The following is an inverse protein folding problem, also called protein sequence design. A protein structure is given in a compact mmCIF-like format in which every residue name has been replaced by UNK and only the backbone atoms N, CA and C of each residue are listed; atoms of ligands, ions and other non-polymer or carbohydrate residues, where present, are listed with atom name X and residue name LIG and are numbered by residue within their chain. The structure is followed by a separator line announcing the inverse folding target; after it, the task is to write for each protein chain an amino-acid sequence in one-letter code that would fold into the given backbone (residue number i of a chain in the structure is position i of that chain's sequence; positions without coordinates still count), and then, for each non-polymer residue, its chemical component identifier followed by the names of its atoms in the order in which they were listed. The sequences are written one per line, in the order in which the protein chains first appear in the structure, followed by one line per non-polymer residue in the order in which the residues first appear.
data_IF_639924516532
#
_entry.id   IF_639924516532
#
_cell.length_a   1.000
_cell.length_b   1.000
_cell.length_c   1.000
_cell.angle_alpha   90.00
_cell.angle_beta   90.00
_cell.angle_gamma   90.00
#
_symmetry.space_group_name_H-M   'P 1'
#
loop_
_entity.id
_entity.type
_entity.pdbx_description
1 polymer ?
#
# COMPACT_ATOMS: atom_id res chain seq x y z
N UNK A 1 -33.69 -72.35 -5.88
CA UNK A 1 -32.37 -71.18 -6.18
C UNK A 1 -33.16 -70.55 -5.88
N UNK A 2 -31.91 -69.49 -4.77
CA UNK A 2 -32.28 -68.73 -3.82
C UNK A 2 -31.69 -67.50 -4.85
N UNK A 3 -32.60 -66.38 -4.59
CA UNK A 3 -32.18 -64.90 -5.61
C UNK A 3 -32.09 -63.92 -4.28
N UNK A 4 -30.93 -63.78 -3.77
CA UNK A 4 -31.13 -62.72 -2.19
C UNK A 4 -30.64 -61.06 -3.31
N UNK A 5 -31.53 -60.72 -3.41
CA UNK A 5 -31.80 -59.50 -3.77
C UNK A 5 -31.02 -58.20 -2.35
N UNK A 6 -29.53 -57.53 -2.63
CA UNK A 6 -28.89 -56.86 -2.02
C UNK A 6 -30.37 -55.19 -2.23
N UNK A 7 -30.30 -54.72 -1.16
CA UNK A 7 -31.15 -53.75 -0.68
C UNK A 7 -30.09 -52.51 -0.97
N UNK A 8 -28.94 -52.03 -1.57
CA UNK A 8 -28.33 -50.97 -0.37
C UNK A 8 -29.55 -49.63 -0.19
N UNK A 9 -29.37 -49.63 0.62
CA UNK A 9 -29.43 -48.13 1.12
C UNK A 9 -28.60 -47.14 1.49
N UNK A 10 -29.05 -46.16 0.55
CA UNK A 10 -27.85 -45.35 0.44
C UNK A 10 -28.76 -44.02 2.07
N UNK A 11 -27.82 -44.40 3.02
CA UNK A 11 -27.90 -43.36 4.34
C UNK A 11 -27.58 -42.11 3.34
N UNK A 12 -28.50 -41.27 3.14
CA UNK A 12 -28.56 -39.45 3.11
C UNK A 12 -27.99 -38.96 4.80
N UNK A 13 -26.96 -39.22 5.10
CA UNK A 13 -26.55 -38.14 5.76
C UNK A 13 -26.23 -36.80 5.44
N UNK A 14 -27.64 -36.28 5.78
CA UNK A 14 -28.24 -34.71 5.48
C UNK A 14 -27.10 -33.86 6.59
N UNK A 15 -26.00 -33.62 6.76
CA UNK A 15 -25.73 -32.80 8.16
C UNK A 15 -26.19 -31.05 7.59
N UNK A 16 -27.41 -31.57 7.93
CA UNK A 16 -27.84 -29.85 8.43
C UNK A 16 -26.53 -29.72 9.67
N UNK A 17 -25.69 -28.41 8.90
CA UNK A 17 -24.93 -27.56 10.08
C UNK A 17 -25.70 -27.27 10.80
N UNK A 18 -26.25 -27.62 12.42
CA UNK A 18 -27.29 -27.04 12.82
C UNK A 18 -25.93 -25.98 13.70
N UNK A 19 -26.28 -25.24 13.48
CA UNK A 19 -25.17 -23.84 14.23
C UNK A 19 -25.83 -23.88 15.43
N UNK A 20 -25.00 -23.59 16.60
CA UNK A 20 -25.84 -23.43 18.17
C UNK A 20 -26.53 -22.12 18.23
N UNK A 21 -27.14 -22.74 19.06
CA UNK A 21 -28.58 -21.08 19.25
C UNK A 21 -28.21 -20.00 19.62
N UNK A 22 -26.70 -20.91 20.80
CA UNK A 22 -26.40 -19.32 21.08
C UNK A 22 -25.78 -18.13 20.04
N UNK A 23 -24.82 -19.00 18.96
CA UNK A 23 -24.74 -18.28 17.77
C UNK A 23 -25.61 -17.98 16.85
N UNK A 24 -27.00 -18.47 16.81
CA UNK A 24 -27.51 -18.29 15.50
C UNK A 24 -28.77 -17.08 16.24
N UNK A 25 -28.56 -17.00 17.64
CA UNK A 25 -29.72 -16.15 17.84
C UNK A 25 -28.97 -14.76 18.22
N UNK A 26 -27.82 -15.06 18.45
CA UNK A 26 -27.19 -13.77 18.49
C UNK A 26 -26.79 -12.42 17.60
N UNK A 27 -26.86 -11.45 17.23
CA UNK A 27 -26.92 -10.33 17.07
C UNK A 27 -26.17 -9.52 17.08
N UNK A 28 -25.31 -9.16 15.72
CA UNK A 28 -24.60 -8.17 15.96
C UNK A 28 -23.95 -7.75 14.54
N UNK A 29 -23.87 -6.46 14.27
CA UNK A 29 -23.43 -5.68 12.63
C UNK A 29 -24.66 -6.39 11.25
N UNK A 30 -25.77 -6.44 11.86
CA UNK A 30 -26.73 -6.64 10.88
C UNK A 30 -27.25 -7.81 10.69
N UNK A 31 -26.64 -8.93 10.97
CA UNK A 31 -26.81 -10.10 11.01
C UNK A 31 -26.71 -11.37 12.17
N UNK A 32 -27.49 -12.51 11.97
CA UNK A 32 -27.42 -13.67 13.10
C UNK A 32 -26.22 -14.14 12.80
N UNK A 33 -25.44 -14.37 14.05
CA UNK A 33 -24.38 -15.29 13.84
C UNK A 33 -24.13 -16.91 13.39
N UNK A 34 -22.97 -17.22 12.87
CA UNK A 34 -22.64 -18.56 12.21
C UNK A 34 -21.66 -19.27 12.72
N UNK A 35 -21.71 -20.44 13.15
CA UNK A 35 -20.73 -21.53 13.92
C UNK A 35 -19.73 -21.65 12.33
N UNK A 36 -18.70 -21.22 12.83
CA UNK A 36 -17.58 -21.73 11.42
C UNK A 36 -15.84 -21.33 11.99
N UNK A 37 -15.08 -22.21 11.24
CA UNK A 37 -14.15 -22.22 11.98
C UNK A 37 -13.42 -20.74 11.50
N UNK A 38 -12.05 -19.84 12.53
CA UNK A 38 -11.93 -18.69 12.15
C UNK A 38 -11.37 -18.61 10.41
N UNK A 39 -10.53 -19.55 10.21
CA UNK A 39 -10.56 -19.51 8.97
C UNK A 39 -11.30 -19.28 7.69
N UNK A 40 -12.68 -19.77 8.02
CA UNK A 40 -14.31 -19.60 7.20
C UNK A 40 -14.66 -18.56 7.50
N UNK A 41 -14.33 -17.42 8.13
CA UNK A 41 -14.86 -16.38 8.79
C UNK A 41 -14.43 -15.18 7.75
N UNK A 42 -14.41 -15.40 6.67
CA UNK A 42 -13.96 -13.95 5.89
C UNK A 42 -14.47 -12.67 6.28
N UNK A 43 -13.64 -11.98 6.28
CA UNK A 43 -14.60 -10.29 6.54
C UNK A 43 -15.54 -10.03 8.01
N UNK A 44 -15.46 -10.97 8.51
CA UNK A 44 -15.83 -10.79 9.81
C UNK A 44 -15.57 -10.90 10.92
N UNK A 45 -16.32 -10.22 11.94
CA UNK A 45 -16.19 -10.14 13.36
C UNK A 45 -16.29 -11.85 13.98
N UNK A 46 -15.35 -12.56 14.82
CA UNK A 46 -15.67 -13.80 15.87
C UNK A 46 -15.86 -13.27 17.05
N UNK A 47 -17.10 -14.22 18.12
CA UNK A 47 -17.20 -14.21 19.28
C UNK A 47 -16.85 -15.62 19.86
N UNK A 48 -15.76 -16.02 20.59
CA UNK A 48 -15.79 -17.37 21.21
C UNK A 48 -16.71 -17.47 22.29
N UNK A 49 -16.74 -19.08 22.40
CA UNK A 49 -17.94 -19.25 23.59
C UNK A 49 -19.28 -19.22 23.35
N UNK A 50 -19.54 -18.45 21.89
CA UNK A 50 -21.01 -18.84 21.32
C UNK A 50 -21.41 -20.41 20.23
N UNK A 51 -20.23 -20.77 20.33
CA UNK A 51 -20.61 -22.58 19.48
C UNK A 51 -20.02 -23.62 20.37
N UNK A 52 -20.57 -23.78 21.20
CA UNK A 52 -19.97 -24.85 22.54
C UNK A 52 -20.38 -26.07 21.69
N UNK A 53 -21.08 -26.44 21.40
CA UNK A 53 -20.88 -27.90 20.47
C UNK A 53 -19.98 -28.45 19.61
N UNK A 54 -18.84 -27.45 19.31
CA UNK A 54 -17.83 -27.70 18.25
C UNK A 54 -16.45 -27.64 18.10
N UNK A 55 -16.15 -27.34 19.78
CA UNK A 55 -14.99 -27.25 20.45
C UNK A 55 -14.38 -25.67 20.27
N UNK A 56 -12.90 -25.42 20.41
CA UNK A 56 -12.29 -24.10 20.55
C UNK A 56 -11.85 -23.24 19.02
N UNK A 57 -11.93 -24.16 18.47
CA UNK A 57 -11.64 -23.95 16.81
C UNK A 57 -12.58 -23.39 15.90
N UNK A 58 -14.16 -23.37 16.40
CA UNK A 58 -15.09 -22.79 15.98
C UNK A 58 -15.79 -21.96 16.73
N UNK A 59 -15.37 -20.62 15.59
CA UNK A 59 -15.81 -19.34 16.64
C UNK A 59 -17.46 -19.11 15.97
N UNK A 60 -18.28 -18.25 16.43
CA UNK A 60 -19.05 -17.42 15.86
C UNK A 60 -19.23 -16.31 15.37
N UNK A 61 -19.45 -16.74 14.30
CA UNK A 61 -18.83 -14.91 12.79
C UNK A 61 -20.49 -14.88 12.45
N UNK A 62 -19.74 -13.24 12.27
CA UNK A 62 -20.84 -12.43 11.46
C UNK A 62 -19.98 -11.75 10.11
N UNK A 63 -20.56 -12.44 9.05
CA UNK A 63 -20.42 -12.11 7.79
C UNK A 63 -20.20 -10.21 7.18
N UNK A 64 -20.98 -9.83 8.05
CA UNK A 64 -21.30 -8.28 7.40
C UNK A 64 -20.23 -6.96 8.34
N UNK A 65 -19.92 -6.15 7.40
CA UNK A 65 -18.83 -5.10 7.85
C UNK A 65 -19.91 -3.98 8.40
N UNK A 66 -19.24 -2.89 8.93
CA UNK A 66 -19.83 -2.08 9.36
C UNK A 66 -20.52 -1.10 8.30
N UNK A 67 -21.72 -1.07 8.31
CA UNK A 67 -22.70 -0.47 6.53
C UNK A 67 -24.32 -0.95 6.33
N UNK A 68 -23.87 -2.26 7.25
CA UNK A 68 -25.10 -3.55 7.08
C UNK A 68 -24.83 -4.25 5.61
N UNK A 69 -25.83 -5.15 5.88
CA UNK A 69 -25.79 -5.83 4.78
C UNK A 69 -27.86 -5.84 4.05
N UNK A 70 -27.23 -5.51 3.04
CA UNK A 70 -28.71 -5.04 2.05
C UNK A 70 -29.47 -5.87 1.88
N UNK A 71 -30.27 -6.66 2.20
CA UNK A 71 -30.97 -7.83 1.68
C UNK A 71 -32.69 -7.08 1.11
N UNK A 72 -32.64 -7.36 -0.13
CA UNK A 72 -34.30 -7.45 -1.05
C UNK A 72 -33.99 -7.69 -2.57
N UNK A 73 -34.03 -8.68 -2.30
CA UNK A 73 -34.81 -9.47 -3.76
C UNK A 73 -35.52 -8.90 -4.75
N UNK A 74 -35.01 -9.20 -5.91
CA UNK A 74 -35.46 -9.89 -6.76
C UNK A 74 -35.22 -10.38 -8.37
N UNK A 75 -34.95 -11.83 -8.66
CA UNK A 75 -34.80 -12.16 -9.91
C UNK A 75 -36.01 -12.18 -10.12
N UNK A 76 -35.64 -11.81 -11.81
CA UNK A 76 -36.64 -11.96 -12.77
C UNK A 76 -35.11 -12.21 -13.80
N UNK A 77 -35.83 -13.74 -14.22
CA UNK A 77 -35.70 -14.23 -15.31
C UNK A 77 -35.94 -13.70 -16.85
N UNK A 78 -34.66 -12.69 -17.25
CA UNK A 78 -34.63 -12.41 -18.97
C UNK A 78 -33.08 -12.84 -19.39
N UNK A 79 -33.18 -13.70 -20.05
CA UNK A 79 -31.77 -14.00 -21.19
C UNK A 79 -31.33 -13.07 -21.78
N UNK A 80 -30.53 -12.10 -21.05
CA UNK A 80 -30.00 -10.73 -22.25
C UNK A 80 -28.82 -11.07 -22.31
N UNK A 81 -27.83 -11.08 -23.80
CA UNK A 81 -26.75 -11.15 -23.53
C UNK A 81 -26.14 -9.45 -23.04
N UNK A 82 -25.71 -9.69 -22.35
CA UNK A 82 -24.87 -9.04 -21.74
C UNK A 82 -23.37 -8.42 -22.37
N UNK A 83 -23.84 -7.44 -23.18
CA UNK A 83 -22.40 -6.80 -24.42
C UNK A 83 -21.99 -5.80 -23.55
N UNK A 84 -20.74 -5.76 -22.72
CA UNK A 84 -19.70 -4.57 -22.98
C UNK A 84 -20.06 -4.40 -21.35
N UNK A 85 -19.04 -4.85 -20.51
CA UNK A 85 -18.54 -4.38 -19.18
C UNK A 85 -17.63 -3.24 -20.73
N UNK A 86 -17.22 -1.79 -20.36
CA UNK A 86 -16.43 -1.24 -20.86
C UNK A 86 -15.05 -1.36 -19.77
N UNK A 87 -14.20 -2.15 -20.29
CA UNK A 87 -13.06 -2.15 -20.16
C UNK A 87 -12.25 -0.39 -19.84
N UNK A 88 -12.73 0.10 -18.88
CA UNK A 88 -12.10 1.38 -18.66
C UNK A 88 -10.86 0.92 -17.75
N UNK A 89 -9.58 1.52 -18.91
CA UNK A 89 -7.88 0.90 -18.79
C UNK A 89 -8.12 2.95 -17.63
N UNK A 90 -7.20 1.90 -16.35
CA UNK A 90 -6.97 3.49 -15.87
C UNK A 90 -6.12 4.23 -16.22
N UNK A 91 -6.19 5.96 -16.01
CA UNK A 91 -5.20 6.75 -16.97
C UNK A 91 -3.70 6.45 -16.00
N UNK A 92 -3.07 6.04 -15.26
CA UNK A 92 -2.10 4.86 -15.14
C UNK A 92 -1.89 3.92 -15.96
N UNK A 93 -2.18 3.27 -16.80
CA UNK A 93 -2.50 1.85 -17.43
C UNK A 93 -0.72 1.66 -17.77
N UNK A 94 -0.48 2.05 -18.43
CA UNK A 94 0.91 2.88 -18.97
C UNK A 94 2.10 2.72 -17.57
N UNK A 95 1.71 2.69 -16.59
CA UNK A 95 2.96 3.49 -15.56
C UNK A 95 3.64 1.88 -15.51
N UNK A 96 4.82 1.89 -15.56
CA UNK A 96 6.13 0.62 -15.25
C UNK A 96 7.22 1.13 -14.59
N UNK A 97 6.65 1.46 -13.29
CA UNK A 97 7.52 1.72 -11.68
C UNK A 97 8.46 0.67 -11.30
N UNK A 98 9.44 1.59 -10.51
CA UNK A 98 10.48 1.36 -9.37
C UNK A 98 10.41 2.16 -8.19
N UNK A 99 10.56 1.46 -6.98
CA UNK A 99 11.48 2.54 -5.81
C UNK A 99 12.71 2.46 -6.49
N UNK A 100 13.79 3.47 -5.93
CA UNK A 100 14.65 3.49 -5.82
C UNK A 100 15.48 4.02 -4.58
N UNK A 101 16.01 2.68 -3.41
CA UNK A 101 16.27 2.96 -2.25
C UNK A 101 17.95 4.16 -2.27
N UNK A 102 17.61 4.83 -1.04
CA UNK A 102 18.72 5.41 -0.48
C UNK A 102 20.08 4.78 -0.09
N UNK A 103 19.95 3.39 0.04
CA UNK A 103 21.15 2.35 -0.05
C UNK A 103 21.55 1.93 -1.17
N UNK A 104 20.97 2.26 -2.01
CA UNK A 104 21.53 2.30 -3.75
C UNK A 104 21.31 3.60 -4.35
N UNK A 105 21.51 4.84 -3.78
CA UNK A 105 21.74 5.82 -4.56
C UNK A 105 23.36 5.69 -4.96
N UNK A 106 23.47 5.86 -6.27
CA UNK A 106 24.61 6.43 -7.10
C UNK A 106 25.28 7.14 -6.69
N UNK A 107 27.02 7.19 -6.76
CA UNK A 107 28.13 8.09 -5.91
C UNK A 107 28.13 9.34 -6.77
N UNK A 108 27.83 8.84 -8.50
CA UNK A 108 27.75 9.82 -9.36
C UNK A 108 26.36 10.01 -10.43
N UNK A 109 26.52 11.39 -10.71
CA UNK A 109 25.59 11.22 -11.93
C UNK A 109 25.73 10.23 -13.02
N UNK A 110 27.01 10.05 -13.50
CA UNK A 110 27.15 9.02 -14.31
C UNK A 110 26.44 7.27 -13.85
N UNK A 111 26.70 7.10 -12.69
CA UNK A 111 26.41 6.05 -12.46
C UNK A 111 25.08 5.49 -12.26
N UNK A 112 24.31 7.09 -12.03
CA UNK A 112 22.85 7.03 -11.96
C UNK A 112 22.36 7.06 -13.56
N UNK A 113 23.07 7.54 -14.49
CA UNK A 113 22.39 7.62 -16.25
C UNK A 113 22.71 5.99 -16.46
N UNK A 114 23.65 5.28 -15.96
CA UNK A 114 23.73 3.67 -16.49
C UNK A 114 22.96 2.88 -15.43
N UNK A 115 22.55 2.85 -14.27
CA UNK A 115 21.32 2.13 -13.79
C UNK A 115 19.89 2.79 -14.63
N UNK A 116 19.51 4.16 -14.82
CA UNK A 116 18.50 4.83 -15.64
C UNK A 116 18.30 3.89 -17.40
N UNK A 117 19.93 3.67 -17.91
CA UNK A 117 19.18 3.16 -19.23
C UNK A 117 19.37 1.61 -18.91
N UNK A 118 19.70 0.59 -17.98
CA UNK A 118 19.26 -0.57 -17.63
C UNK A 118 17.98 -0.46 -17.14
N UNK A 119 17.37 0.40 -16.18
CA UNK A 119 15.91 0.41 -15.84
C UNK A 119 14.81 0.51 -17.24
N UNK A 120 15.41 1.61 -18.70
CA UNK A 120 14.84 1.46 -19.44
C UNK A 120 14.47 0.71 -20.23
N UNK A 121 15.93 -0.42 -20.29
CA UNK A 121 15.98 -1.21 -20.92
C UNK A 121 15.24 -2.46 -20.82
N UNK A 122 14.84 -2.32 -19.17
CA UNK A 122 13.61 -3.64 -18.83
C UNK A 122 12.10 -2.77 -18.71
N UNK A 123 11.44 -1.75 -19.49
CA UNK A 123 10.49 -1.23 -20.06
C UNK A 123 10.54 -0.31 -18.98
N UNK A 124 11.16 0.10 -17.57
CA UNK A 124 10.47 0.99 -16.42
C UNK A 124 10.69 2.51 -16.84
N UNK A 125 9.81 3.20 -16.53
CA UNK A 125 9.44 4.53 -17.17
C UNK A 125 8.88 5.43 -16.29
N UNK A 126 9.21 4.70 -15.08
CA UNK A 126 9.21 5.55 -13.56
C UNK A 126 9.85 5.47 -12.72
N UNK A 127 10.43 6.13 -11.58
CA UNK A 127 10.88 5.69 -10.85
C UNK A 127 10.83 6.67 -9.38
N UNK A 128 10.37 6.05 -8.53
CA UNK A 128 9.95 6.59 -6.91
C UNK A 128 11.61 6.86 -6.54
N UNK A 129 12.34 8.11 -6.23
CA UNK A 129 13.49 8.07 -6.04
C UNK A 129 13.25 8.69 -4.20
N UNK A 130 14.21 7.72 -3.67
CA UNK A 130 13.81 7.91 -2.12
C UNK A 130 15.01 9.60 -1.80
N UNK A 131 14.56 10.12 -1.55
CA UNK A 131 15.13 11.59 -1.43
C UNK A 131 14.97 12.01 0.54
N UNK A 132 14.80 11.47 1.09
CA UNK A 132 14.48 12.11 2.89
C UNK A 132 13.86 10.74 3.34
N UNK A 133 15.23 10.68 4.52
CA UNK A 133 15.14 9.43 5.67
C UNK A 133 16.34 9.48 6.38
N UNK A 134 15.84 9.41 7.98
CA UNK A 134 16.83 9.55 8.60
C UNK A 134 17.67 10.91 9.24
N UNK A 135 17.20 11.83 8.81
CA UNK A 135 17.48 13.51 8.81
C UNK A 135 18.63 13.20 7.85
N UNK A 136 18.85 12.49 6.65
CA UNK A 136 19.51 12.80 5.51
C UNK A 136 19.18 12.72 4.47
N UNK A 137 19.52 13.89 3.64
CA UNK A 137 18.59 14.54 2.15
C UNK A 137 19.40 14.61 1.21
N UNK A 138 18.72 14.55 -0.08
CA UNK A 138 19.15 14.23 -1.37
C UNK A 138 18.87 15.35 -2.19
N UNK A 139 18.39 16.22 -1.71
CA UNK A 139 18.32 17.37 -2.77
C UNK A 139 17.94 18.67 -1.89
N UNK A 140 18.58 19.71 -3.07
CA UNK A 140 18.38 21.63 -2.00
C UNK A 140 17.25 21.70 -1.60
N UNK A 141 16.64 21.76 0.08
CA UNK A 141 15.66 21.96 0.39
C UNK A 141 16.01 23.52 1.30
N UNK A 142 15.79 24.61 1.24
CA UNK A 142 15.74 25.75 2.35
C UNK A 142 14.49 25.53 3.65
N UNK A 143 14.08 24.48 3.15
CA UNK A 143 12.61 24.07 4.39
C UNK A 143 13.48 23.17 5.50
N UNK A 144 14.59 22.18 4.84
CA UNK A 144 15.16 21.13 5.74
C UNK A 144 16.14 22.03 6.44
N UNK A 145 16.80 22.91 5.44
CA UNK A 145 18.25 24.01 5.95
C UNK A 145 17.85 24.87 7.01
N UNK A 146 16.51 25.26 7.29
CA UNK A 146 15.76 25.87 8.49
C UNK A 146 15.76 25.37 9.57
N UNK A 147 16.09 24.47 9.65
CA UNK A 147 16.46 23.28 11.26
C UNK A 147 18.09 24.15 11.52
N UNK A 148 18.61 24.35 11.03
CA UNK A 148 20.44 24.96 11.06
C UNK A 148 21.40 23.39 10.97
N UNK A 149 20.76 22.33 10.34
CA UNK A 149 21.47 21.33 10.09
C UNK A 149 21.88 21.10 9.14
N UNK A 150 23.23 20.38 9.24
CA UNK A 150 23.75 19.74 7.52
C UNK A 150 23.59 18.47 7.32
N UNK A 151 22.41 18.07 6.74
CA UNK A 151 21.78 16.76 6.46
C UNK A 151 22.08 16.49 4.68
N UNK A 152 22.15 17.97 4.04
CA UNK A 152 22.58 17.70 2.78
C UNK A 152 23.80 16.86 2.30
N UNK A 153 23.56 15.51 1.51
CA UNK A 153 24.31 14.71 1.16
C UNK A 153 24.54 15.16 0.29
N UNK A 154 23.63 15.18 -0.88
CA UNK A 154 24.65 15.08 -2.54
C UNK A 154 23.10 15.30 -3.28
N UNK A 155 22.94 16.50 -4.16
CA UNK A 155 22.08 16.25 -5.19
C UNK A 155 21.48 15.19 -6.01
N UNK A 156 20.81 14.13 -5.35
CA UNK A 156 20.75 12.67 -6.05
C UNK A 156 19.29 13.09 -7.29
N UNK A 157 18.72 13.97 -6.72
CA UNK A 157 17.47 14.15 -7.27
C UNK A 157 17.87 15.24 -8.19
N UNK A 158 18.37 16.13 -8.45
CA UNK A 158 18.76 16.78 -9.54
C UNK A 158 19.89 15.98 -11.07
N UNK A 159 20.14 14.99 -10.42
CA UNK A 159 20.87 13.96 -11.39
C UNK A 159 19.61 13.39 -11.94
N UNK A 160 19.10 12.38 -10.85
CA UNK A 160 17.74 12.05 -11.65
C UNK A 160 16.64 12.74 -12.40
N UNK A 161 16.22 13.66 -12.10
CA UNK A 161 15.67 14.17 -13.11
C UNK A 161 16.43 14.73 -14.55
N UNK A 162 17.36 15.24 -14.33
CA UNK A 162 18.23 15.37 -16.04
C UNK A 162 18.12 14.06 -16.35
N UNK A 163 18.85 13.03 -15.85
CA UNK A 163 18.74 11.65 -16.21
C UNK A 163 17.18 11.00 -17.04
N UNK A 164 16.60 11.27 -16.02
CA UNK A 164 14.94 10.54 -16.24
C UNK A 164 14.52 11.48 -17.55
N UNK A 165 14.41 12.66 -18.49
CA UNK A 165 14.05 13.55 -18.91
C UNK A 165 14.62 13.17 -20.19
N UNK A 166 16.05 12.71 -20.41
CA UNK A 166 16.78 12.12 -21.44
C UNK A 166 16.52 10.95 -22.53
N UNK A 167 15.82 10.25 -21.05
CA UNK A 167 15.61 8.43 -21.44
C UNK A 167 13.80 8.43 -21.20
N UNK A 168 12.83 9.30 -20.96
CA UNK A 168 11.78 9.26 -20.90
C UNK A 168 11.31 8.06 -19.36
N UNK A 169 12.07 8.25 -18.04
CA UNK A 169 11.69 8.12 -17.11
C UNK A 169 11.36 9.21 -16.88
N UNK A 170 9.82 9.01 -15.92
CA UNK A 170 9.44 10.15 -14.99
C UNK A 170 10.31 9.47 -13.56
N UNK A 171 10.30 11.27 -12.73
CA UNK A 171 11.24 10.99 -11.65
C UNK A 171 10.12 11.63 -10.66
N UNK A 172 9.84 10.85 -9.24
CA UNK A 172 8.88 11.08 -8.05
C UNK A 172 9.95 11.08 -7.15
N UNK A 173 9.93 12.14 -6.18
CA UNK A 173 10.58 12.44 -5.08
C UNK A 173 9.66 11.76 -4.34
N UNK A 174 10.61 10.40 -3.41
CA UNK A 174 9.84 9.75 -2.37
C UNK A 174 10.61 10.03 -1.09
N UNK A 175 9.63 10.28 -0.25
CA UNK A 175 9.60 10.81 1.25
C UNK A 175 9.74 10.12 2.11
N UNK A 176 10.54 8.61 2.23
CA UNK A 176 10.44 7.30 2.54
C UNK A 176 10.11 7.76 4.60
N UNK A 177 10.40 8.82 5.03
CA UNK A 177 10.55 8.56 6.76
C UNK A 177 9.03 9.43 7.06
N UNK A 178 8.51 10.03 6.01
CA UNK A 178 7.53 10.75 6.31
C UNK A 178 7.38 11.55 7.54
N UNK A 179 6.72 10.72 8.46
CA UNK A 179 6.71 11.39 10.11
C UNK A 179 7.88 10.78 10.76
N UNK A 180 8.79 9.62 10.41
CA UNK A 180 9.76 9.26 11.23
C UNK A 180 10.74 10.37 11.66
N UNK A 181 11.21 10.61 12.80
CA UNK A 181 12.41 11.13 13.28
C UNK A 181 13.62 10.38 13.42
N UNK A 182 13.35 9.49 14.03
CA UNK A 182 14.57 8.36 14.28
C UNK A 182 14.28 6.92 13.82
N UNK A 183 14.86 5.97 13.70
CA UNK A 183 14.92 4.23 14.41
C UNK A 183 15.65 4.03 15.33
N UNK A 184 15.19 3.75 16.16
CA UNK A 184 16.51 3.31 17.49
C UNK A 184 15.65 3.04 18.85
N UNK A 185 16.94 3.13 20.11
CA UNK A 185 16.58 2.88 21.37
C UNK A 185 16.48 4.39 21.86
N UNK A 186 16.33 5.62 21.57
CA UNK A 186 16.29 7.01 21.65
C UNK A 186 16.13 7.85 20.64
N UNK A 187 15.42 8.88 20.95
CA UNK A 187 14.92 9.71 20.25
C UNK A 187 15.88 10.91 19.46
N UNK A 188 17.28 11.17 20.36
CA UNK A 188 18.48 11.89 20.13
C UNK A 188 19.46 11.06 19.36
N UNK A 189 19.20 10.27 18.48
CA UNK A 189 20.29 9.46 17.56
C UNK A 189 21.45 10.05 17.13
N UNK A 190 20.61 11.52 16.07
CA UNK A 190 20.80 11.49 14.98
C UNK A 190 20.94 13.23 15.77
N UNK A 191 21.57 14.31 14.16
CA UNK A 191 21.71 15.40 14.87
C UNK A 191 19.94 15.76 14.47
N UNK A 192 19.84 15.87 13.01
CA UNK A 192 18.37 15.98 13.16
C UNK A 192 17.22 15.47 14.08
N UNK A 193 17.31 13.95 14.72
CA UNK A 193 16.55 13.62 15.77
C UNK A 193 16.21 14.18 16.96
N UNK A 194 17.84 14.57 17.21
CA UNK A 194 17.72 15.29 17.94
C UNK A 194 17.21 17.22 18.12
N UNK A 195 17.27 17.73 17.23
CA UNK A 195 17.12 19.31 16.89
C UNK A 195 15.34 18.57 17.02
N UNK A 196 14.98 17.68 16.34
CA UNK A 196 13.44 17.76 16.33
C UNK A 196 12.60 17.31 17.50
N UNK A 197 13.36 16.36 18.44
CA UNK A 197 12.93 16.16 19.78
C UNK A 197 12.88 17.64 20.73
N UNK A 198 14.13 18.49 20.46
CA UNK A 198 14.40 19.44 21.80
C UNK A 198 13.42 20.60 20.76
N UNK A 199 12.59 20.69 19.59
CA UNK A 199 11.16 21.43 18.79
C UNK A 199 10.33 20.74 19.90
N UNK A 200 10.13 19.64 20.52
CA UNK A 200 8.92 18.86 21.10
C UNK A 200 8.21 18.77 19.78
N UNK A 201 8.61 18.46 18.35
CA UNK A 201 8.02 17.74 17.53
C UNK A 201 7.99 16.12 17.38
N UNK A 202 8.22 15.53 18.59
CA UNK A 202 8.47 13.91 18.46
C UNK A 202 7.40 13.56 19.25
N UNK A 203 6.44 12.73 19.12
CA UNK A 203 4.83 12.46 19.70
C UNK A 203 5.70 10.93 20.74
N UNK A 204 6.33 10.23 19.92
CA UNK A 204 6.78 9.12 20.78
C UNK A 204 7.31 7.67 20.03
N UNK A 205 7.77 6.75 20.51
CA UNK A 205 8.05 5.40 20.16
C UNK A 205 6.94 4.78 19.68
N UNK A 206 7.34 3.70 18.29
CA UNK A 206 6.27 2.64 18.13
C UNK A 206 7.12 2.34 16.75
N UNK A 207 7.12 0.68 17.29
CA UNK A 207 7.22 -0.13 15.97
C UNK A 207 9.34 0.16 15.47
N UNK A 208 10.04 0.69 16.89
CA UNK A 208 11.10 0.57 16.66
C UNK A 208 11.77 2.05 16.16
N UNK A 209 10.64 2.99 16.13
CA UNK A 209 10.91 4.10 15.57
C UNK A 209 10.24 5.18 16.47
N UNK A 210 11.00 6.50 16.16
CA UNK A 210 10.53 7.60 16.96
C UNK A 210 9.83 8.51 15.61
N UNK A 211 8.39 8.41 16.36
CA UNK A 211 7.37 9.46 15.40
C UNK A 211 7.45 10.58 15.48
N UNK A 212 7.40 12.25 14.89
CA UNK A 212 7.22 13.31 15.06
C UNK A 212 5.89 12.86 14.86
N UNK A 213 4.66 14.09 15.41
CA UNK A 213 3.34 14.61 15.76
C UNK A 213 2.90 15.02 14.68
N UNK A 214 1.81 13.94 14.13
CA UNK A 214 0.39 14.67 13.28
C UNK A 214 -0.29 15.58 13.20
N UNK A 215 -0.15 15.85 14.58
CA UNK A 215 -1.06 16.81 15.07
C UNK A 215 -0.41 18.07 15.44
N UNK A 216 0.74 18.02 15.43
CA UNK A 216 1.45 19.30 15.43
C UNK A 216 1.64 19.80 13.68
N UNK A 217 1.17 21.22 13.50
CA UNK A 217 1.31 21.80 12.00
C UNK A 217 2.69 22.10 12.04
N UNK A 218 3.53 22.91 12.75
CA UNK A 218 5.19 22.89 12.29
C UNK A 218 5.55 21.66 11.72
N UNK A 219 5.25 20.46 12.46
CA UNK A 219 5.50 18.88 11.55
C UNK A 219 5.41 18.70 10.53
N UNK A 220 4.15 19.01 10.05
CA UNK A 220 3.30 18.93 9.20
C UNK A 220 4.15 20.20 7.54
N UNK A 221 3.69 21.39 8.39
CA UNK A 221 4.49 22.42 7.27
C UNK A 221 6.11 22.06 7.07
N UNK A 222 6.48 21.65 7.43
CA UNK A 222 8.54 21.00 7.87
C UNK A 222 8.41 19.73 6.22
N UNK A 223 7.31 19.02 6.25
CA UNK A 223 7.44 18.15 5.94
C UNK A 223 6.68 18.32 4.35
N UNK A 224 5.74 19.37 4.87
CA UNK A 224 4.72 20.05 3.13
C UNK A 224 5.96 20.58 2.41
N UNK A 225 6.60 21.37 3.41
CA UNK A 225 7.11 22.62 3.11
C UNK A 225 8.69 21.87 1.74
N UNK A 226 9.12 20.60 2.44
CA UNK A 226 10.20 19.73 2.18
C UNK A 226 9.76 19.16 0.45
N UNK A 227 8.33 18.87 0.48
CA UNK A 227 7.92 19.04 -0.74
C UNK A 227 7.92 19.10 -1.67
N UNK A 228 7.47 20.78 -1.39
CA UNK A 228 7.68 21.75 -2.63
C UNK A 228 8.65 22.35 -2.51
N UNK A 229 9.79 22.48 -1.95
CA UNK A 229 11.07 23.02 -2.43
C UNK A 229 11.46 21.92 -3.28
N UNK A 230 11.16 20.15 -3.21
CA UNK A 230 11.29 19.39 -4.37
C UNK A 230 10.58 20.08 -5.90
N UNK A 231 9.77 20.40 -5.66
CA UNK A 231 8.92 21.08 -7.23
C UNK A 231 9.68 22.49 -7.33
N UNK A 232 9.32 23.17 -6.56
CA UNK A 232 10.38 24.52 -6.83
C UNK A 232 11.81 24.81 -7.55
N UNK A 233 12.76 23.65 -7.28
CA UNK A 233 13.89 23.32 -7.48
C UNK A 233 14.22 22.23 -8.18
N UNK A 234 13.27 21.53 -8.85
CA UNK A 234 13.61 20.36 -10.00
C UNK A 234 12.65 20.58 -10.77
N UNK A 235 12.66 21.47 -12.18
CA UNK A 235 11.72 21.56 -13.08
C UNK A 235 11.94 19.99 -13.70
N UNK A 236 10.75 19.29 -13.90
CA UNK A 236 10.50 18.22 -15.19
C UNK A 236 10.35 17.33 -13.63
N UNK A 237 10.32 17.55 -12.12
CA UNK A 237 9.66 16.27 -11.77
C UNK A 237 8.10 16.15 -11.46
N UNK A 238 7.95 14.43 -11.86
CA UNK A 238 6.80 14.11 -12.19
C UNK A 238 6.01 14.25 -10.66
N UNK A 239 6.28 14.10 -9.68
CA UNK A 239 5.98 14.51 -8.45
C UNK A 239 6.62 14.11 -7.14
N UNK A 240 6.04 14.32 -6.45
CA UNK A 240 6.68 13.36 -4.70
C UNK A 240 5.74 12.28 -3.84
N UNK A 241 6.23 11.64 -3.29
CA UNK A 241 5.51 10.03 -2.53
C UNK A 241 5.61 9.95 -0.87
N UNK A 242 4.94 9.92 -0.93
CA UNK A 242 4.63 9.44 1.16
C UNK A 242 4.57 8.18 1.17
N UNK A 243 5.11 7.92 1.59
CA UNK A 243 4.47 5.63 1.99
C UNK A 243 4.26 5.59 3.57
N UNK A 244 4.35 4.59 4.18
CA UNK A 244 3.20 4.15 5.49
C UNK A 244 3.46 4.84 6.57
N UNK A 245 4.90 5.62 6.57
CA UNK A 245 5.82 6.41 7.54
C UNK A 245 5.14 7.42 7.48
N UNK A 246 4.14 8.22 6.12
CA UNK A 246 3.85 9.40 6.96
C UNK A 246 2.41 9.52 7.89
N UNK A 247 1.92 8.10 8.03
CA UNK A 247 1.36 7.66 8.96
C UNK A 247 1.58 7.57 10.45
N UNK A 248 0.83 6.94 11.39
CA UNK A 248 1.21 7.07 13.08
C UNK A 248 0.13 6.02 13.70
N UNK A 249 1.28 5.14 14.25
CA UNK A 249 1.31 3.82 14.80
C UNK A 249 0.29 4.25 16.09
N UNK A 250 -0.48 3.40 15.91
CA UNK A 250 -1.93 2.95 17.09
C UNK A 250 -1.62 2.97 18.48
N UNK A 251 0.14 2.54 18.49
CA UNK A 251 0.72 2.39 19.66
C UNK A 251 0.77 3.95 20.05
N UNK A 252 0.83 5.03 19.80
CA UNK A 252 0.88 6.44 19.78
C UNK A 252 -0.12 6.98 20.92
N UNK A 253 -1.33 6.61 20.36
CA UNK A 253 -2.61 7.18 21.00
C UNK A 253 -4.11 6.82 20.20
N UNK A 254 -5.07 6.87 21.16
CA UNK A 254 -6.38 7.25 20.36
C UNK A 254 -6.74 8.38 19.94
N UNK A 255 -7.83 8.15 19.17
CA UNK A 255 -8.34 9.20 17.78
C UNK A 255 -7.37 9.79 16.80
N UNK A 256 -6.20 8.59 16.27
CA UNK A 256 -5.39 9.62 15.54
C UNK A 256 -5.81 8.76 13.91
N UNK A 257 -7.23 7.99 13.67
CA UNK A 257 -7.88 8.18 12.42
C UNK A 257 -8.12 9.74 11.83
N UNK A 258 -8.70 10.64 13.07
CA UNK A 258 -8.78 11.92 12.70
C UNK A 258 -7.79 12.83 12.19
N UNK A 259 -6.72 12.74 13.40
CA UNK A 259 -5.59 13.54 13.26
C UNK A 259 -4.17 12.68 12.04
N UNK A 260 -4.66 12.00 11.08
CA UNK A 260 -4.49 11.57 10.02
C UNK A 260 -4.99 11.66 8.53
N UNK A 261 -6.67 12.29 8.84
CA UNK A 261 -7.43 12.90 8.01
C UNK A 261 -6.71 14.16 7.84
N UNK A 262 -6.43 14.85 8.99
CA UNK A 262 -6.00 16.43 9.25
C UNK A 262 -5.20 16.39 8.53
N UNK A 263 -3.95 15.71 8.90
CA UNK A 263 -2.77 16.00 8.47
C UNK A 263 -2.32 15.58 7.13
N UNK A 264 -3.28 14.75 6.30
CA UNK A 264 -3.39 14.49 5.14
C UNK A 264 -3.74 15.29 4.20
N UNK A 265 -4.80 15.79 4.47
CA UNK A 265 -5.83 17.28 3.82
C UNK A 265 -4.38 18.40 4.31
N UNK A 266 -4.02 18.66 5.25
CA UNK A 266 -2.75 20.07 5.51
C UNK A 266 -1.80 19.79 4.44
N UNK A 267 -0.82 18.53 4.40
CA UNK A 267 -0.33 17.91 3.18
C UNK A 267 -0.45 18.43 1.96
N UNK A 268 -2.17 18.09 1.47
CA UNK A 268 -2.55 18.28 0.18
C UNK A 268 -2.59 19.94 -0.01
N UNK A 269 -3.30 20.56 0.76
CA UNK A 269 -3.36 22.04 0.36
C UNK A 269 -1.86 22.94 0.64
N UNK A 270 -1.10 22.02 1.30
CA UNK A 270 0.37 22.68 1.15
C UNK A 270 1.49 22.87 -0.48
N UNK A 271 0.89 21.16 -0.70
CA UNK A 271 2.12 20.82 -1.94
C UNK A 271 1.00 21.43 -3.32
N UNK A 272 1.63 22.33 -3.89
CA UNK A 272 0.86 22.64 -5.30
C UNK A 272 1.30 21.44 -6.10
N UNK A 273 2.30 20.36 -6.37
CA UNK A 273 2.22 19.38 -7.01
C UNK A 273 1.53 17.75 -7.09
N UNK A 274 1.62 17.57 -7.88
CA UNK A 274 1.58 15.72 -7.65
C UNK A 274 1.92 14.91 -6.28
N UNK A 275 1.28 14.99 -5.14
CA UNK A 275 1.33 13.95 -4.26
C UNK A 275 0.88 12.29 -4.41
N UNK A 276 2.05 11.50 -4.88
CA UNK A 276 1.60 10.02 -4.51
C UNK A 276 1.37 9.65 -3.21
N UNK A 277 0.46 8.58 -2.70
CA UNK A 277 1.14 7.48 -1.30
C UNK A 277 0.62 6.31 -1.93
N UNK A 278 1.98 5.40 -0.71
CA UNK A 278 2.47 4.26 -1.32
C UNK A 278 2.39 3.39 0.25
N UNK A 279 0.58 3.38 0.66
CA UNK A 279 0.27 2.77 1.83
C UNK A 279 0.31 1.05 2.31
N UNK A 280 0.07 0.76 3.20
CA UNK A 280 -0.02 -0.90 3.35
C UNK A 280 -1.18 -1.16 2.75
N UNK A 281 -1.23 -2.87 2.61
CA UNK A 281 -2.25 -3.31 1.83
C UNK A 281 -2.24 -4.77 2.62
N UNK A 282 -3.95 -4.82 3.24
CA UNK A 282 -4.61 -4.03 2.47
C UNK A 282 -4.74 -3.22 2.84
N UNK A 283 -6.00 -2.19 2.83
CA UNK A 283 -6.70 -0.93 3.50
C UNK A 283 -6.76 -0.47 5.00
N UNK A 284 -7.44 -2.12 5.79
CA UNK A 284 -7.99 -2.38 6.74
C UNK A 284 -6.44 -2.58 7.60
N UNK A 285 -5.24 -2.89 6.71
CA UNK A 285 -4.23 -3.18 7.79
C UNK A 285 -3.56 -1.80 7.72
N UNK A 286 -3.67 -1.00 6.70
CA UNK A 286 -3.02 0.50 6.92
C UNK A 286 -3.93 1.16 7.90
N UNK A 287 -5.09 0.92 8.05
CA UNK A 287 -6.27 1.57 8.76
C UNK A 287 -5.48 1.36 11.06
N UNK A 288 -5.44 0.06 10.93
CA UNK A 288 -5.33 -0.43 12.34
C UNK A 288 -4.02 -0.51 12.51
N UNK A 289 -3.00 -0.08 12.04
CA UNK A 289 -1.76 0.09 12.19
C UNK A 289 -0.92 1.45 12.06
N UNK A 290 -1.40 2.25 11.49
CA UNK A 290 -0.83 3.57 10.98
C UNK A 290 -1.95 4.53 11.22
N UNK A 291 -3.21 3.96 11.03
CA UNK A 291 -4.29 5.08 11.47
C UNK A 291 -4.96 5.86 10.09
N UNK A 292 -4.55 5.48 9.02
CA UNK A 292 -4.22 5.82 7.94
C UNK A 292 -5.36 4.95 6.83
N UNK A 293 -6.80 5.76 6.95
CA UNK A 293 -7.65 5.58 5.88
C UNK A 293 -7.68 5.60 4.34
N UNK A 294 -6.31 5.36 3.82
CA UNK A 294 -6.28 5.60 2.54
C UNK A 294 -7.26 5.13 1.65
N UNK A 295 -7.93 4.12 1.66
CA UNK A 295 -9.43 3.56 1.09
C UNK A 295 -10.37 4.63 1.14
N UNK A 296 -10.70 5.59 2.51
CA UNK A 296 -11.69 6.34 2.34
C UNK A 296 -11.02 7.54 1.42
N UNK A 297 -9.79 8.16 1.86
CA UNK A 297 -9.16 8.84 1.46
C UNK A 297 -9.20 8.80 -0.40
N UNK A 298 -9.03 7.64 -0.58
CA UNK A 298 -8.84 7.56 -2.66
C UNK A 298 -10.66 7.58 -3.03
N UNK A 299 -11.71 7.36 -2.31
CA UNK A 299 -13.24 6.89 -2.52
C UNK A 299 -14.02 8.39 -2.24
N UNK A 300 -13.04 9.40 -1.48
CA UNK A 300 -13.70 10.58 -1.27
C UNK A 300 -13.12 11.44 -1.99
N UNK A 301 -11.72 11.08 -2.62
CA UNK A 301 -10.81 11.85 -3.75
C UNK A 301 -10.49 13.03 -2.90
N UNK A 302 -9.79 12.89 -1.86
CA UNK A 302 -9.24 14.16 -0.78
C UNK A 302 -7.64 15.10 -1.58
N UNK A 303 -7.40 14.51 -2.99
CA UNK A 303 -6.61 15.49 -3.63
C UNK A 303 -5.45 14.37 -4.06
N UNK A 304 -4.84 13.19 -3.38
CA UNK A 304 -3.63 12.53 -3.96
C UNK A 304 -4.04 12.25 -5.60
N UNK A 305 -2.84 12.24 -5.97
CA UNK A 305 -2.98 12.12 -7.50
C UNK A 305 -3.23 10.63 -7.80
N UNK A 306 -2.33 9.71 -7.14
CA UNK A 306 -2.39 8.15 -7.20
C UNK A 306 -2.03 7.66 -5.76
N UNK A 307 -2.41 6.17 -5.83
CA UNK A 307 -2.11 5.46 -4.82
C UNK A 307 -1.30 4.03 -5.41
N UNK A 308 -0.52 3.95 -4.63
CA UNK A 308 0.85 2.70 -4.60
C UNK A 308 0.23 1.53 -4.03
N UNK A 309 -0.21 0.88 -3.42
CA UNK A 309 -0.70 -0.08 -2.52
C UNK A 309 0.76 -0.94 -1.95
N UNK A 310 1.06 -1.03 -1.26
CA UNK A 310 2.61 -2.03 -1.18
C UNK A 310 1.67 -3.92 -1.01
N UNK A 311 1.17 -4.11 -2.17
CA UNK A 311 0.55 -5.57 -2.43
C UNK A 311 1.64 -6.54 -2.34
N UNK A 312 2.30 -7.07 -1.40
CA UNK A 312 3.68 -7.18 -1.56
C UNK A 312 3.31 -9.02 -0.64
N UNK A 313 2.86 -9.81 -1.74
CA UNK A 313 2.70 -11.33 -1.57
C UNK A 313 3.73 -12.11 -2.61
N UNK A 314 3.92 -13.47 -1.94
CA UNK A 314 4.74 -14.13 -2.84
C UNK A 314 4.34 -14.79 -3.65
N UNK A 315 2.77 -15.09 -4.01
CA UNK A 315 2.26 -16.30 -4.55
C UNK A 315 1.57 -15.21 -5.47
N UNK A 316 1.23 -15.50 -6.73
CA UNK A 316 0.50 -14.47 -7.72
C UNK A 316 -1.19 -14.90 -7.07
N UNK A 317 -1.61 -15.72 -6.85
CA UNK A 317 -2.98 -16.17 -6.56
C UNK A 317 -3.43 -15.37 -4.90
N UNK A 318 -2.37 -15.10 -4.38
CA UNK A 318 -3.10 -14.00 -3.25
C UNK A 318 -2.64 -12.79 -3.91
N UNK A 319 -1.60 -12.22 -4.28
CA UNK A 319 -1.82 -10.69 -4.92
C UNK A 319 -3.01 -10.74 -6.09
N UNK A 320 -4.06 -11.37 -6.82
CA UNK A 320 -4.77 -11.50 -7.57
C UNK A 320 -5.97 -11.11 -6.36
N UNK A 321 -5.92 -11.72 -5.07
CA UNK A 321 -6.88 -11.38 -4.69
C UNK A 321 -7.29 -10.49 -4.13
N UNK A 322 -6.06 -9.69 -3.20
CA UNK A 322 -5.75 -8.52 -2.83
C UNK A 322 -6.10 -7.84 -3.75
N UNK A 323 -5.55 -7.56 -4.85
CA UNK A 323 -5.69 -6.78 -6.36
C UNK A 323 -7.16 -6.69 -6.52
N UNK A 324 -7.87 -7.82 -6.34
CA UNK A 324 -9.43 -7.61 -7.07
C UNK A 324 -10.21 -6.72 -5.52
N UNK A 325 -10.29 -7.17 -4.42
CA UNK A 325 -10.35 -6.33 -3.35
C UNK A 325 -9.77 -4.98 -3.19
N UNK A 326 -9.04 -4.74 -3.13
CA UNK A 326 -8.87 -3.01 -3.48
C UNK A 326 -9.11 -2.47 -4.51
N UNK A 327 -9.39 -3.07 -5.82
CA UNK A 327 -9.89 -2.85 -6.66
C UNK A 327 -11.51 -2.47 -6.75
N UNK A 328 -12.13 -3.25 -5.83
CA UNK A 328 -13.53 -3.45 -5.30
C UNK A 328 -13.97 -2.36 -4.39
N UNK A 329 -12.79 -2.13 -3.72
CA UNK A 329 -12.23 -0.69 -2.23
C UNK A 329 -12.28 0.38 -3.10
N UNK A 330 -11.38 0.74 -4.05
CA UNK A 330 -10.94 2.08 -4.03
C UNK A 330 -11.04 2.16 -5.65
N UNK A 331 -11.17 1.24 -6.44
CA UNK A 331 -11.28 1.57 -8.22
C UNK A 331 -9.77 1.55 -8.33
N UNK A 332 -10.08 2.15 -9.87
CA UNK A 332 -8.98 1.70 -10.54
C UNK A 332 -8.24 3.11 -11.06
N UNK A 333 -8.69 4.11 -11.16
CA UNK A 333 -8.74 5.25 -11.89
C UNK A 333 -7.59 5.97 -11.39
N UNK A 334 -6.76 5.97 -9.99
CA UNK A 334 -5.34 6.43 -9.44
C UNK A 334 -4.89 5.38 -8.72
N UNK A 335 -4.88 4.19 -9.61
CA UNK A 335 -4.27 2.54 -8.28
C UNK A 335 -3.59 2.64 -9.60
N UNK A 336 -1.79 2.39 -9.14
CA UNK A 336 -0.77 1.61 -9.21
C UNK A 336 -0.40 0.33 -7.70
N UNK A 337 -0.72 -0.90 -8.30
CA UNK A 337 -0.48 -1.49 -7.36
C UNK A 337 1.32 -1.99 -7.03
N UNK A 338 1.60 -2.29 -5.88
CA UNK A 338 3.06 -2.26 -5.90
C UNK A 338 2.97 -3.88 -5.52
N UNK A 339 4.24 -4.31 -6.19
CA UNK A 339 4.31 -5.74 -6.36
C UNK A 339 6.08 -6.16 -5.83
N UNK A 340 5.78 -7.53 -5.00
CA UNK A 340 7.18 -7.41 -4.30
C UNK A 340 7.74 -8.34 -4.96
N UNK A 341 8.98 -7.74 -5.33
CA UNK A 341 10.22 -8.51 -6.05
C UNK A 341 11.26 -9.20 -5.04
N UNK A 342 12.24 -8.24 -3.99
CA UNK A 342 12.78 -8.26 -3.13
C UNK A 342 12.19 -8.09 -1.76
N UNK A 343 12.62 -8.93 -0.66
CA UNK A 343 12.28 -8.53 0.39
C UNK A 343 12.69 -9.52 2.01
N UNK A 344 12.05 -9.65 2.68
CA UNK A 344 12.29 -10.40 4.01
C UNK A 344 11.61 -11.75 3.38
N UNK A 345 12.62 -13.19 3.59
CA UNK A 345 12.22 -14.77 3.26
C UNK A 345 13.21 -14.18 1.44
N UNK A 346 12.63 -15.72 0.95
CA UNK A 346 12.74 -15.27 -0.48
C UNK A 346 12.48 -14.67 -1.38
N UNK A 347 13.60 -14.33 -2.49
CA UNK A 347 13.17 -13.64 -3.56
C UNK A 347 11.40 -14.22 -4.55
N UNK A 348 10.87 -12.93 -4.66
CA UNK A 348 10.02 -13.44 -5.58
C UNK A 348 10.53 -14.27 -6.97
N UNK A 349 10.11 -15.57 -7.33
CA UNK A 349 10.86 -16.02 -8.51
C UNK A 349 10.24 -15.26 -9.61
N UNK A 350 10.80 -15.13 -10.77
CA UNK A 350 10.61 -14.32 -11.82
C UNK A 350 9.52 -14.27 -12.78
N UNK A 351 9.10 -15.83 -13.00
CA UNK A 351 8.04 -16.16 -13.75
C UNK A 351 7.19 -15.80 -12.42
N UNK A 352 6.62 -15.91 -11.52
CA UNK A 352 5.37 -15.70 -10.44
C UNK A 352 5.64 -14.33 -10.49
N UNK A 353 6.65 -13.22 -10.75
CA UNK A 353 6.71 -11.67 -10.43
C UNK A 353 6.18 -11.42 -11.63
N UNK A 354 6.36 -11.78 -13.05
CA UNK A 354 5.93 -11.90 -13.73
C UNK A 354 4.70 -11.83 -14.37
N UNK A 355 3.63 -13.14 -13.70
CA UNK A 355 2.38 -13.02 -13.68
C UNK A 355 1.50 -12.32 -12.81
N UNK A 356 2.21 -11.89 -12.10
CA UNK A 356 1.44 -10.41 -11.16
C UNK A 356 1.48 -9.23 -12.08
N UNK A 357 2.89 -8.62 -12.40
CA UNK A 357 2.54 -7.81 -13.03
C UNK A 357 1.69 -7.93 -14.98
N UNK A 358 1.43 -8.89 -15.23
CA UNK A 358 0.84 -9.20 -16.48
C UNK A 358 -0.47 -9.38 -16.11
N UNK A 359 -0.78 -9.49 -14.50
CA UNK A 359 -2.21 -9.68 -14.01
C UNK A 359 -2.71 -8.16 -14.06
N UNK A 360 -1.57 -7.17 -13.65
CA UNK A 360 -2.13 -5.44 -13.05
C UNK A 360 -2.55 -5.14 -14.69
N UNK A 361 -1.57 -5.34 -15.82
CA UNK A 361 -1.95 -5.05 -17.32
C UNK A 361 -3.46 -5.84 -17.66
N UNK A 362 -3.82 -6.99 -17.24
CA UNK A 362 -5.06 -7.38 -17.87
C UNK A 362 -6.12 -6.68 -17.06
N UNK A 363 -5.90 -5.96 -16.08
CA UNK A 363 -6.67 -4.98 -15.24
C UNK A 363 -6.98 -3.85 -15.75
N UNK A 364 -5.60 -3.43 -16.45
CA UNK A 364 -5.74 -2.06 -17.49
C UNK A 364 -5.41 -1.07 -16.33
N UNK A 365 -4.09 -1.91 -14.99
CA UNK A 365 -3.62 -0.77 -14.51
C UNK A 365 -2.26 -0.86 -14.85
N UNK A 366 -1.36 -0.08 -14.39
CA UNK A 366 0.10 0.25 -13.97
C UNK A 366 0.87 -0.48 -12.74
N UNK A 367 2.25 -0.71 -12.80
CA UNK A 367 2.31 -1.04 -11.41
C UNK A 367 3.66 -0.62 -11.34
N UNK A 368 4.54 -0.99 -9.54
CA UNK A 368 5.32 -0.80 -9.25
C UNK A 368 6.48 -1.68 -8.52
N UNK A 369 7.49 -2.21 -8.85
CA UNK A 369 8.49 -3.20 -8.63
C UNK A 369 8.84 -2.62 -7.51
N UNK A 370 8.76 -3.57 -6.43
CA UNK A 370 9.69 -3.12 -5.38
C UNK A 370 10.76 -4.25 -5.18
N UNK A 371 12.17 -3.31 -5.36
CA UNK A 371 12.61 -2.67 -6.01
C UNK A 371 13.61 -2.45 -6.99
N UNK A 372 14.04 -1.33 -7.81
CA UNK A 372 15.40 -1.12 -8.61
C UNK A 372 16.35 -2.23 -9.14
N UNK A 373 16.92 -3.06 -8.13
CA UNK A 373 17.37 -3.66 -8.12
C UNK A 373 16.86 -5.05 -8.44
N UNK A 374 15.66 -5.85 -8.39
CA UNK A 374 15.23 -5.99 -8.75
C UNK A 374 15.80 -6.35 -10.67
N UNK A 375 15.36 -5.36 -11.00
CA UNK A 375 15.80 -5.03 -12.38
C UNK A 375 17.01 -5.16 -13.24
N UNK A 376 18.48 -4.29 -11.94
CA UNK A 376 19.56 -4.15 -12.63
C UNK A 376 20.56 -5.54 -11.79
N UNK A 377 19.94 -5.98 -10.89
CA UNK A 377 21.00 -7.35 -10.18
C UNK A 377 20.16 -8.41 -10.30
N UNK A 378 19.00 -8.75 -9.92
CA UNK A 378 18.50 -9.66 -9.74
C UNK A 378 18.19 -10.83 -10.77
N UNK A 379 17.27 -10.33 -11.77
CA UNK A 379 17.07 -10.41 -12.83
C UNK A 379 17.31 -9.33 -13.78
N UNK A 380 18.78 -9.33 -14.56
CA UNK A 380 19.45 -9.22 -15.26
C UNK A 380 19.31 -9.30 -16.75
N UNK A 381 19.24 -10.37 -16.63
CA UNK A 381 18.52 -10.88 -18.11
C UNK A 381 17.34 -10.82 -18.89
N UNK A 382 16.64 -10.37 -17.82
CA UNK A 382 14.46 -10.81 -18.07
C UNK A 382 14.54 -9.59 -18.86
N UNK A 383 13.83 -9.33 -19.78
CA UNK A 383 12.79 -8.20 -20.33
C UNK A 383 11.88 -8.55 -19.76
N UNK A 384 11.26 -7.56 -19.38
CA UNK A 384 9.32 -7.69 -19.33
C UNK A 384 9.61 -7.44 -20.84
N UNK A 385 8.71 -8.77 -21.26
CA UNK A 385 7.80 -8.79 -22.72
C UNK A 385 6.42 -7.94 -23.00
N UNK A 386 6.20 -6.77 -23.10
CA UNK A 386 5.64 -6.49 -23.88
C UNK A 386 4.89 -6.72 -25.67
N UNK A 387 4.01 -7.30 -25.58
CA UNK A 387 3.33 -7.96 -26.26
C UNK A 387 3.84 -7.17 -27.87
N UNK A 388 4.39 -7.58 -29.19
CA UNK A 388 4.77 -7.26 -30.12
C UNK A 388 3.53 -6.31 -30.90
#
# INVERSE_FOLDING_TARGET
MALTSFVVAFVLLGLASANDRECATSFAHGQHGHCVTVESCPYGYYVSGNCPSYGDEVKCCYSCHFGGCETNSSIETGAGTFSGASNVTSPNADVRATWLSRYDHPNTQFELAVTFAQLRAKGINRVYLNVWADGQIYFNSPTFESLGIRGFVRDVLGWAVEEGLKRGIEIWAWFEYGLIATWGSSPTLSVFSNTVYQRGWVKGEAKGYWWMDADNTEVLDFVAGMMQDAFDNYPGLGGVQLDEHFGQPYQLGTDLVATMNDAASHILEKVSGKVSLAPVSPPQASLLNYNMDWARWATEDIGFHEYVPKIYRDLASTFDYDLIQIIGQVGKDKLIPGIRCIGSGANTPYDVLSDMMSRCEAEGLGHSVWYSKCFTLLYPDHVHGGAQ
#
